data_IF_528676372831
#
_entry.id   IF_528676372831
#
_cell.length_a   1.000
_cell.length_b   1.000
_cell.length_c   1.000
_cell.angle_alpha   90.00
_cell.angle_beta   90.00
_cell.angle_gamma   90.00
#
_symmetry.space_group_name_H-M   'P 1'
#
loop_
_entity.id
_entity.type
_entity.pdbx_description
1 polymer ?
#
# COMPACT_ATOMS: atom_id res chain seq x y z
N UNK A 1 -22.26 -0.09 -31.02
CA UNK A 1 -22.19 0.68 -30.41
C UNK A 1 -21.82 2.13 -30.73
N UNK A 2 -22.59 3.53 -30.88
CA UNK A 2 -22.01 4.29 -31.41
C UNK A 2 -20.97 4.97 -30.76
N UNK A 3 -19.58 5.22 -30.68
CA UNK A 3 -18.87 5.94 -29.92
C UNK A 3 -19.22 7.45 -29.80
N UNK A 4 -18.68 7.39 -28.20
CA UNK A 4 -19.05 8.95 -27.59
C UNK A 4 -18.42 10.17 -28.67
N UNK A 5 -18.14 10.91 -29.14
CA UNK A 5 -17.40 12.23 -29.69
C UNK A 5 -16.89 13.28 -28.33
N UNK A 6 -16.13 13.49 -28.30
CA UNK A 6 -14.79 14.11 -27.31
C UNK A 6 -14.82 15.57 -28.02
N UNK A 7 -15.83 16.43 -27.23
CA UNK A 7 -15.26 18.17 -27.89
C UNK A 7 -14.12 18.55 -27.03
N UNK A 8 -13.57 18.03 -26.72
CA UNK A 8 -12.30 18.75 -25.60
C UNK A 8 -11.10 18.77 -27.04
N UNK A 9 -10.91 19.73 -27.10
CA UNK A 9 -9.31 20.55 -27.90
C UNK A 9 -8.30 20.35 -26.78
N UNK A 10 -7.02 19.57 -27.43
CA UNK A 10 -6.28 18.90 -26.71
C UNK A 10 -5.38 20.29 -26.99
N UNK A 11 -5.65 21.33 -27.61
CA UNK A 11 -4.59 22.80 -28.15
C UNK A 11 -4.91 23.51 -27.65
N UNK A 12 -6.12 23.82 -26.71
CA UNK A 12 -6.25 24.60 -26.17
C UNK A 12 -5.08 25.31 -24.74
N UNK A 13 -5.54 26.01 -24.71
CA UNK A 13 -4.57 26.88 -23.45
C UNK A 13 -5.14 26.33 -22.15
N UNK A 14 -6.67 26.21 -22.03
CA UNK A 14 -6.96 25.37 -20.63
C UNK A 14 -7.07 23.93 -20.59
N UNK A 15 -6.59 23.41 -21.61
CA UNK A 15 -6.67 22.02 -21.18
C UNK A 15 -4.79 22.23 -21.13
N UNK A 16 -4.55 22.49 -21.99
CA UNK A 16 -2.84 22.37 -21.66
C UNK A 16 -2.47 22.98 -20.00
N UNK A 17 -3.10 23.87 -19.72
CA UNK A 17 -2.62 24.36 -17.89
C UNK A 17 -3.20 22.77 -17.39
N UNK A 18 -4.41 22.87 -17.44
CA UNK A 18 -5.29 21.19 -16.51
C UNK A 18 -4.26 20.56 -16.38
N UNK A 19 -3.76 19.69 -17.61
CA UNK A 19 -2.91 18.50 -18.12
C UNK A 19 -1.88 18.97 -17.31
N UNK A 20 -1.26 19.74 -17.42
CA UNK A 20 0.22 20.30 -16.51
C UNK A 20 0.05 20.09 -15.53
N UNK A 21 -0.95 20.85 -14.48
CA UNK A 21 -1.70 20.70 -12.90
C UNK A 21 -1.68 19.02 -12.66
N UNK A 22 -2.28 18.45 -13.62
CA UNK A 22 -2.39 17.10 -13.17
C UNK A 22 -1.55 16.18 -13.13
N UNK A 23 -0.45 16.70 -14.06
CA UNK A 23 0.88 15.70 -14.05
C UNK A 23 1.28 16.38 -13.20
N UNK A 24 1.54 17.44 -12.69
CA UNK A 24 2.09 17.72 -11.28
C UNK A 24 1.74 17.26 -9.62
N UNK A 25 0.14 17.24 -9.82
CA UNK A 25 -0.64 16.19 -9.03
C UNK A 25 -0.41 14.82 -8.69
N UNK A 26 -0.08 14.27 -9.96
CA UNK A 26 0.08 12.70 -9.77
C UNK A 26 1.94 11.88 -9.59
N UNK A 27 2.46 13.38 -9.96
CA UNK A 27 4.18 13.20 -9.75
C UNK A 27 4.29 13.50 -8.42
N UNK A 28 3.46 14.11 -7.51
CA UNK A 28 3.59 14.15 -6.00
C UNK A 28 2.96 13.32 -5.17
N UNK A 29 1.83 12.44 -5.91
CA UNK A 29 1.30 11.23 -5.55
C UNK A 29 2.11 10.18 -5.72
N UNK A 30 2.80 9.84 -6.69
CA UNK A 30 3.42 8.78 -7.10
C UNK A 30 5.13 9.14 -6.29
N UNK A 31 5.74 10.20 -5.92
CA UNK A 31 7.00 10.38 -4.99
C UNK A 31 6.70 10.20 -3.66
N UNK A 32 5.27 10.16 -3.07
CA UNK A 32 4.46 9.83 -2.04
C UNK A 32 4.53 8.42 -1.42
N UNK A 33 3.91 8.02 -2.69
CA UNK A 33 3.33 6.22 -2.69
C UNK A 33 4.81 5.29 -2.73
N UNK A 34 5.95 5.88 -3.35
CA UNK A 34 7.61 5.53 -3.64
C UNK A 34 8.48 5.99 -2.09
N UNK A 35 8.10 6.55 -1.47
CA UNK A 35 8.54 7.12 -0.15
C UNK A 35 7.89 5.88 0.65
N UNK A 36 6.61 6.21 0.90
CA UNK A 36 6.27 5.00 1.55
C UNK A 36 6.45 3.72 1.48
N UNK A 37 6.48 2.81 -0.04
CA UNK A 37 6.99 1.50 -0.27
C UNK A 37 8.21 1.13 0.26
N UNK A 38 9.27 2.12 0.78
CA UNK A 38 10.19 1.93 1.37
C UNK A 38 10.18 1.26 2.91
N UNK A 39 9.05 1.46 3.84
CA UNK A 39 8.95 1.20 4.75
C UNK A 39 9.65 1.61 5.72
N UNK A 40 9.96 1.19 7.01
CA UNK A 40 10.80 1.83 7.55
C UNK A 40 12.27 2.24 7.44
N UNK A 41 12.62 3.24 8.70
CA UNK A 41 14.38 3.50 8.47
C UNK A 41 15.22 2.31 7.54
N UNK A 42 16.07 3.30 7.22
CA UNK A 42 17.31 2.57 6.83
C UNK A 42 18.08 0.92 8.02
N UNK A 43 18.58 1.90 8.91
CA UNK A 43 18.62 0.73 10.39
C UNK A 43 17.83 -0.04 10.71
N UNK A 44 16.44 0.26 10.29
CA UNK A 44 15.53 -0.97 10.90
C UNK A 44 15.70 -1.74 10.05
N UNK A 45 15.27 -1.47 8.95
CA UNK A 45 15.31 -2.33 7.42
C UNK A 45 17.07 -3.48 7.34
N UNK A 46 18.25 -2.56 8.12
CA UNK A 46 19.31 -3.69 7.88
C UNK A 46 19.61 -4.48 9.39
N UNK A 47 18.65 -3.98 10.10
CA UNK A 47 18.65 -5.13 11.39
C UNK A 47 17.87 -6.12 11.42
N UNK A 48 16.49 -5.51 10.59
CA UNK A 48 15.68 -6.74 10.09
C UNK A 48 16.15 -8.10 9.33
N UNK A 49 17.02 -7.58 8.43
CA UNK A 49 17.67 -8.30 7.12
C UNK A 49 18.72 -9.12 8.11
N UNK A 50 19.26 -8.45 8.67
CA UNK A 50 20.46 -9.04 9.68
C UNK A 50 20.10 -10.36 10.72
N UNK A 51 18.88 -10.26 11.26
CA UNK A 51 17.72 -11.25 11.74
C UNK A 51 17.66 -12.57 10.79
N UNK A 52 17.86 -12.43 9.81
CA UNK A 52 17.29 -13.50 8.70
C UNK A 52 16.11 -13.27 8.10
N UNK A 53 15.34 -12.52 8.10
CA UNK A 53 14.12 -11.92 8.06
C UNK A 53 13.89 -11.00 6.57
N UNK A 54 12.93 -11.63 5.72
CA UNK A 54 12.92 -10.66 4.52
C UNK A 54 11.93 -9.63 5.00
N UNK A 55 12.02 -8.69 3.85
CA UNK A 55 10.96 -7.58 3.96
C UNK A 55 9.76 -7.90 3.69
N UNK A 56 8.82 -6.96 4.43
CA UNK A 56 7.38 -7.17 4.29
C UNK A 56 6.62 -7.38 2.99
N UNK A 57 7.47 -6.40 1.93
CA UNK A 57 7.38 -6.73 0.86
C UNK A 57 7.72 -7.58 -0.29
N UNK A 58 8.52 -7.58 0.45
CA UNK A 58 9.27 -9.19 -0.15
C UNK A 58 8.72 -11.00 0.22
N UNK A 59 8.00 -10.73 1.37
CA UNK A 59 7.01 -11.45 1.85
C UNK A 59 5.61 -11.64 1.41
N UNK A 60 5.21 -10.71 0.85
CA UNK A 60 3.83 -11.06 -0.20
C UNK A 60 4.32 -11.16 -1.56
N UNK A 61 5.31 -10.52 -1.95
CA UNK A 61 5.91 -10.94 -3.67
C UNK A 61 6.18 -12.47 -3.56
N UNK A 62 6.46 -13.06 -2.57
CA UNK A 62 7.10 -14.46 -2.70
C UNK A 62 5.50 -14.95 -2.34
N UNK A 63 4.65 -14.82 -1.70
CA UNK A 63 3.20 -15.57 -1.36
C UNK A 63 2.15 -15.00 -2.75
N UNK A 64 2.47 -14.38 -3.57
CA UNK A 64 1.88 -14.35 -4.80
C UNK A 64 2.03 -15.47 -5.86
N UNK A 65 1.47 -15.60 -6.62
CA UNK A 65 1.11 -16.58 -7.79
C UNK A 65 2.06 -15.52 -9.02
N UNK A 66 3.34 -16.49 -9.12
CA UNK A 66 4.56 -15.38 -10.31
C UNK A 66 3.16 -14.78 -11.47
N UNK A 67 3.67 -13.67 -11.68
CA UNK A 67 3.19 -12.89 -12.55
C UNK A 67 1.79 -12.21 -12.03
N UNK A 68 1.23 -12.79 -11.12
CA UNK A 68 -0.05 -11.69 -10.86
C UNK A 68 0.09 -10.25 -9.90
N UNK A 69 -0.79 -9.92 -10.72
CA UNK A 69 -0.83 -8.18 -9.98
C UNK A 69 -0.94 -8.45 -8.50
N UNK A 70 -0.67 -7.48 -7.81
CA UNK A 70 -1.05 -7.34 -6.49
C UNK A 70 -1.94 -5.69 -6.37
N UNK A 71 -3.06 -5.38 -5.86
CA UNK A 71 -3.71 -4.69 -5.67
C UNK A 71 -3.55 -4.28 -4.16
N UNK A 72 -2.57 -3.08 -4.00
CA UNK A 72 -2.68 -2.64 -2.73
C UNK A 72 -3.52 -1.49 -2.71
N UNK A 73 -3.56 -1.49 -1.11
CA UNK A 73 -4.81 -0.02 -1.16
C UNK A 73 -4.23 0.41 0.50
N UNK A 74 -4.91 1.38 0.43
CA UNK A 74 -4.69 2.57 1.74
C UNK A 74 -2.85 2.71 2.05
N UNK A 75 -1.80 2.72 1.02
CA UNK A 75 -0.74 2.60 0.51
C UNK A 75 -0.73 4.43 1.75
N UNK A 76 -1.18 5.27 1.85
CA UNK A 76 -0.97 6.59 1.96
C UNK A 76 -1.53 6.61 3.80
N UNK A 77 -1.91 5.31 4.30
CA UNK A 77 -2.24 5.49 5.57
C UNK A 77 -1.58 5.89 6.61
N UNK A 78 -1.78 6.82 7.82
CA UNK A 78 -0.95 7.59 8.45
C UNK A 78 -0.14 8.65 8.16
N UNK A 79 -0.04 9.10 6.53
CA UNK A 79 0.82 9.98 5.97
C UNK A 79 0.90 11.31 7.14
N UNK A 80 1.41 12.20 7.27
CA UNK A 80 1.16 13.35 8.00
C UNK A 80 0.56 13.07 9.17
N UNK A 81 0.00 12.05 9.63
CA UNK A 81 -0.81 12.03 10.81
C UNK A 81 -0.12 12.04 12.46
N UNK A 82 1.19 11.75 12.55
CA UNK A 82 1.88 11.46 13.82
C UNK A 82 2.68 12.38 13.44
N UNK A 83 3.97 12.78 14.80
CA UNK A 83 4.91 13.07 15.05
C UNK A 83 5.93 12.37 14.38
N UNK A 84 5.53 11.02 14.00
CA UNK A 84 6.87 10.12 13.59
C UNK A 84 6.33 9.72 12.32
N UNK A 85 7.29 9.15 11.68
CA UNK A 85 6.71 8.72 10.14
C UNK A 85 6.61 6.95 10.53
N UNK A 86 5.47 6.98 10.20
CA UNK A 86 4.68 5.72 10.16
C UNK A 86 3.96 5.25 8.51
N UNK A 87 4.81 4.77 7.97
CA UNK A 87 4.69 4.47 6.29
C UNK A 87 3.62 3.67 6.20
N UNK A 88 2.71 4.00 5.65
CA UNK A 88 1.56 2.59 5.25
C UNK A 88 1.12 2.47 6.53
N UNK A 89 0.61 2.96 7.56
CA UNK A 89 0.41 2.91 8.98
C UNK A 89 1.26 1.15 9.62
N UNK A 90 2.41 1.20 8.97
CA UNK A 90 3.34 0.07 10.07
C UNK A 90 2.53 -1.75 8.80
N UNK A 91 1.60 -1.39 8.31
CA UNK A 91 1.09 -2.51 7.56
C UNK A 91 0.72 -2.33 6.05
N UNK A 92 0.85 -3.59 5.60
CA UNK A 92 0.94 -3.88 3.96
C UNK A 92 -1.00 -4.83 3.86
N UNK A 93 -1.73 -3.70 3.13
CA UNK A 93 -3.41 -4.49 2.59
C UNK A 93 -3.23 -4.73 1.09
N UNK A 94 -3.41 -5.49 0.67
CA UNK A 94 -4.23 -5.20 -0.48
C UNK A 94 -5.03 -6.63 -1.24
N UNK A 95 -5.31 -6.73 -2.51
CA UNK A 95 -5.62 -8.21 -3.15
C UNK A 95 -4.58 -8.92 -4.22
N UNK A 96 -4.43 -9.92 -3.94
CA UNK A 96 -3.82 -10.93 -4.85
C UNK A 96 -3.73 -12.22 -4.64
N UNK A 97 -3.23 -13.01 -5.78
CA UNK A 97 -3.79 -13.93 -6.25
C UNK A 97 -2.61 -15.19 -5.77
N UNK A 98 -2.74 -15.65 -4.76
CA UNK A 98 -2.27 -17.01 -4.26
C UNK A 98 -2.70 -18.52 -4.43
N UNK A 99 -1.77 -19.27 -5.22
CA UNK A 99 -2.87 -20.70 -5.08
C UNK A 99 -4.03 -20.57 -6.37
N UNK A 100 -3.45 -19.85 -7.29
CA UNK A 100 -5.03 -19.87 -8.30
C UNK A 100 -6.51 -18.98 -7.44
N UNK A 101 -6.45 -18.46 -6.04
CA UNK A 101 -7.12 -18.01 -5.49
C UNK A 101 -7.26 -16.63 -5.12
N UNK A 102 -8.09 -15.45 -5.21
CA UNK A 102 -8.07 -13.93 -4.90
C UNK A 102 -8.10 -13.85 -3.38
N UNK A 103 -7.34 -13.33 -2.80
CA UNK A 103 -7.43 -13.03 -1.60
C UNK A 103 -6.76 -12.03 -0.60
N UNK A 104 -7.84 -11.27 0.23
CA UNK A 104 -6.67 -10.32 1.12
C UNK A 104 -5.33 -10.51 2.03
N UNK A 105 -4.72 -9.83 1.51
CA UNK A 105 -3.10 -9.77 2.26
C UNK A 105 -3.31 -8.79 3.09
N UNK A 106 -2.94 -9.02 4.70
CA UNK A 106 -2.46 -8.02 5.38
C UNK A 106 -0.87 -8.59 5.86
N UNK A 107 0.29 -7.56 5.82
CA UNK A 107 1.35 -7.94 6.33
C UNK A 107 1.85 -6.79 6.98
N UNK A 108 1.84 -7.60 8.54
CA UNK A 108 3.10 -6.20 9.62
C UNK A 108 4.41 -6.28 8.87
N UNK A 109 4.53 -4.58 8.77
CA UNK A 109 5.92 -4.07 8.86
C UNK A 109 6.82 -3.66 9.79
N UNK A 110 7.57 -5.00 10.27
CA UNK A 110 8.23 -4.68 11.98
C UNK A 110 9.38 -3.98 11.75
N UNK A 111 9.80 -3.41 10.50
CA UNK A 111 10.98 -1.77 10.34
C UNK A 111 10.08 -1.26 10.75
N UNK A 112 8.85 -0.63 10.83
CA UNK A 112 7.85 0.78 11.30
C UNK A 112 7.89 0.40 12.48
N UNK A 113 8.50 0.82 13.39
CA UNK A 113 8.69 1.13 14.97
C UNK A 113 7.96 -0.01 15.32
N UNK A 114 8.73 -1.12 14.97
CA UNK A 114 8.99 -2.92 15.15
C UNK A 114 7.85 -3.86 14.90
N UNK A 115 6.49 -3.28 14.44
CA UNK A 115 4.80 -3.43 14.02
C UNK A 115 4.68 -3.42 14.70
N UNK A 116 4.59 -2.54 15.97
CA UNK A 116 3.34 -1.72 16.36
C UNK A 116 2.30 -1.19 15.86
N UNK A 117 0.85 -1.31 16.48
CA UNK A 117 -0.30 -1.10 16.04
C UNK A 117 -0.69 0.15 16.46
N UNK A 118 -0.42 1.26 15.49
CA UNK A 118 -0.89 2.55 16.08
C UNK A 118 -2.50 2.94 15.99
N UNK A 119 -3.66 3.46 16.68
CA UNK A 119 -5.17 4.02 15.88
C UNK A 119 -5.36 3.59 14.87
N UNK A 120 -4.70 4.14 13.79
CA UNK A 120 -4.46 4.25 12.09
C UNK A 120 -4.11 2.59 11.61
N UNK A 121 -3.31 2.05 11.98
CA UNK A 121 -3.32 0.62 11.88
C UNK A 121 -3.92 -0.04 12.19
N UNK A 122 -5.13 -0.33 13.19
CA UNK A 122 -6.34 -0.77 13.21
C UNK A 122 -7.18 -0.29 12.91
N UNK A 123 -7.60 0.95 12.32
CA UNK A 123 -8.88 1.34 11.06
C UNK A 123 -8.45 0.54 10.03
N UNK A 124 -7.24 0.56 9.09
CA UNK A 124 -6.52 -0.15 7.90
C UNK A 124 -6.87 -0.89 7.84
N UNK A 125 -6.39 -2.53 9.48
CA UNK A 125 -6.88 -3.38 8.97
C UNK A 125 -7.65 -4.34 9.51
N UNK A 126 -9.19 -3.34 10.00
CA UNK A 126 -10.36 -3.16 9.82
C UNK A 126 -11.21 -3.16 8.48
N UNK A 127 -10.64 -2.50 7.56
CA UNK A 127 -10.86 -2.07 6.49
C UNK A 127 -10.55 -3.00 5.62
N UNK A 128 -9.48 -3.89 5.67
CA UNK A 128 -8.97 -4.90 4.85
C UNK A 128 -9.92 -6.29 5.02
N UNK A 129 -10.38 -6.32 6.44
CA UNK A 129 -11.13 -7.61 6.76
C UNK A 129 -12.61 -6.78 6.11
N UNK A 130 -12.89 -5.86 5.99
CA UNK A 130 -14.11 -5.39 5.53
C UNK A 130 -14.80 -5.75 4.21
N UNK A 131 -13.49 -5.21 3.65
CA UNK A 131 -13.15 -5.38 1.88
C UNK A 131 -13.03 -7.31 1.81
N UNK A 132 -12.36 -7.87 2.77
CA UNK A 132 -12.64 -9.50 2.56
C UNK A 132 -13.98 -9.69 2.36
N UNK A 133 -14.66 -9.05 3.51
CA UNK A 133 -16.04 -9.85 3.76
C UNK A 133 -17.28 -9.49 2.50
N UNK A 134 -17.00 -8.29 2.16
CA UNK A 134 -18.18 -7.67 1.46
C UNK A 134 -17.40 -8.93 -0.09
N UNK A 135 -16.42 -8.70 -0.61
CA UNK A 135 -16.08 -9.81 -1.67
C UNK A 135 -15.87 -11.05 -1.58
N UNK A 136 -16.58 -11.46 -0.11
CA UNK A 136 -16.13 -12.85 0.02
C UNK A 136 -14.71 -13.80 0.16
N UNK A 137 -13.72 -12.88 -0.44
CA UNK A 137 -12.16 -13.15 0.00
C UNK A 137 -11.83 -13.74 0.83
N UNK A 138 -10.53 -14.54 0.97
CA UNK A 138 -10.15 -14.95 2.27
C UNK A 138 -9.13 -14.27 2.78
N UNK A 139 -8.67 -14.31 3.93
CA UNK A 139 -7.90 -13.13 4.52
C UNK A 139 -6.73 -13.95 4.71
N UNK A 140 -4.79 -13.43 4.45
CA UNK A 140 -3.87 -13.94 5.05
C UNK A 140 -3.42 -13.14 5.17
N UNK A 141 -2.71 -13.44 6.65
CA UNK A 141 -1.98 -12.55 7.63
C UNK A 141 -0.53 -13.02 8.39
N UNK A 142 0.39 -12.43 7.30
CA UNK A 142 2.00 -12.29 7.55
C UNK A 142 1.95 -11.39 8.38
N UNK A 143 1.64 -12.22 9.92
CA UNK A 143 2.32 -11.54 11.22
C UNK A 143 3.46 -11.28 11.47
N UNK A 144 4.01 -10.18 11.99
CA UNK A 144 5.52 -9.64 12.68
C UNK A 144 5.36 -8.51 13.30
N UNK A 145 4.28 -8.31 14.71
CA UNK A 145 3.41 -7.51 15.15
C UNK A 145 4.68 -7.55 16.27
N UNK A 146 4.76 -6.12 17.21
CA UNK A 146 5.36 -5.82 18.17
C UNK A 146 4.26 -5.67 19.10
N UNK A 147 3.26 -5.73 19.05
CA UNK A 147 1.89 -5.36 19.81
C UNK A 147 1.57 -3.74 19.49
N UNK A 148 0.09 -3.26 20.24
CA UNK A 148 -0.20 -2.14 20.40
C UNK A 148 0.21 -0.61 21.02
N UNK A 149 0.23 -0.31 20.56
CA UNK A 149 0.15 1.35 21.04
C UNK A 149 -1.09 1.95 21.92
#
# INVERSE_FOLDING_TARGET
MPAFKTNIDLHSADYQRNAERMRSLVGDLQEKMEKTSIGGSEEARKKHIKRGKLLPRERVNLLLDSGSPFLEFSQLAAHEMYDDDVPAAGIITGIGRVSGKEVVIVANDATVKGGTYYPVTVKKHLRAQEIALENHLPCLYLVDSGGAF
#
